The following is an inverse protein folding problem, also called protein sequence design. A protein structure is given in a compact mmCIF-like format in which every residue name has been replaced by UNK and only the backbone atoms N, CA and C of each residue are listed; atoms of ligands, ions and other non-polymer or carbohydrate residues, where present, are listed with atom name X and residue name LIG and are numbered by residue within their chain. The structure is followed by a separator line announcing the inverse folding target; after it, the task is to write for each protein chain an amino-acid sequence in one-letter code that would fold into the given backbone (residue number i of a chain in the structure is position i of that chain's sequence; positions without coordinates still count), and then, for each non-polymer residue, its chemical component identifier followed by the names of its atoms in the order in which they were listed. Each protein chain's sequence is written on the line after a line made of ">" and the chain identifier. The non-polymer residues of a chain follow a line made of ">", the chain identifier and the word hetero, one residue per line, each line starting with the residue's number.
data_IF_028062121151
#
_entry.id   IF_028062121151
#
_cell.length_a   1.000
_cell.length_b   1.000
_cell.length_c   1.000
_cell.angle_alpha   90.00
_cell.angle_beta   90.00
_cell.angle_gamma   90.00
#
_symmetry.space_group_name_H-M   'P 1'
#
loop_
_entity.id
_entity.type
_entity.pdbx_description
1 polymer ?
#
# COMPACT_ATOMS: atom_id res chain seq x y z
N UNK A 1 16.26 13.87 -15.60
CA UNK A 1 15.52 12.55 -15.27
C UNK A 1 14.88 12.80 -14.38
N UNK A 2 13.76 13.16 -13.80
CA UNK A 2 13.25 13.07 -12.47
C UNK A 2 13.19 11.55 -12.14
N UNK A 3 13.41 10.97 -10.81
CA UNK A 3 12.70 9.95 -10.13
C UNK A 3 11.30 9.54 -8.92
N UNK A 4 10.68 8.99 -9.44
CA UNK A 4 9.41 9.03 -8.19
C UNK A 4 10.29 8.50 -7.15
N UNK A 5 9.59 8.83 -6.10
CA UNK A 5 9.40 8.87 -4.93
C UNK A 5 8.66 7.11 -4.29
N UNK A 6 9.70 6.39 -4.56
CA UNK A 6 8.71 4.88 -4.09
C UNK A 6 9.04 4.52 -2.85
N UNK A 7 7.62 4.34 -1.92
CA UNK A 7 7.23 3.34 -0.54
C UNK A 7 6.86 2.25 -0.63
N UNK A 8 7.35 1.42 0.17
CA UNK A 8 6.71 -0.24 0.00
C UNK A 8 6.27 -0.68 1.83
N UNK A 9 5.19 -1.36 1.21
CA UNK A 9 4.27 -1.81 2.57
C UNK A 9 4.40 -3.40 2.05
N UNK A 10 5.15 -4.14 3.23
CA UNK A 10 5.36 -5.73 2.90
C UNK A 10 3.70 -6.28 4.02
N UNK A 11 3.15 -7.27 2.93
CA UNK A 11 2.00 -8.26 3.69
C UNK A 11 2.82 -9.44 4.26
N UNK A 12 3.48 -9.97 5.59
CA UNK A 12 4.14 -11.10 5.23
C UNK A 12 2.93 -12.00 5.00
N UNK A 13 1.36 -12.46 5.77
CA UNK A 13 0.30 -13.10 5.25
C UNK A 13 0.73 -13.76 3.71
N UNK A 14 0.57 -12.88 2.78
CA UNK A 14 1.09 -13.08 1.40
C UNK A 14 1.90 -13.11 0.89
N UNK A 15 2.86 -12.41 1.48
CA UNK A 15 4.29 -12.04 0.71
C UNK A 15 3.62 -11.02 -0.10
N UNK A 16 3.19 -9.97 -0.15
CA UNK A 16 2.88 -9.11 -1.13
C UNK A 16 3.53 -7.82 -0.91
N UNK A 17 4.13 -6.83 -1.66
CA UNK A 17 4.24 -5.89 -1.43
C UNK A 17 3.57 -5.31 -2.27
N UNK A 18 3.03 -4.09 -1.66
CA UNK A 18 2.13 -2.99 -2.24
C UNK A 18 3.35 -1.69 -2.38
N UNK A 19 3.20 -0.16 -2.74
CA UNK A 19 3.36 0.69 -2.97
C UNK A 19 3.24 1.68 -3.68
N UNK A 20 3.63 2.62 -2.30
CA UNK A 20 2.95 4.13 -3.44
C UNK A 20 3.97 4.62 -3.85
N UNK A 21 3.67 5.01 -5.42
CA UNK A 21 4.73 5.63 -5.88
C UNK A 21 4.34 7.30 -6.37
N UNK A 22 5.07 8.10 -6.23
CA UNK A 22 4.40 9.72 -5.89
C UNK A 22 5.46 10.43 -6.84
N UNK A 23 4.47 10.82 -7.62
CA UNK A 23 5.59 12.29 -8.46
C UNK A 23 6.80 13.16 -7.49
N UNK A 24 7.61 13.41 -8.07
CA UNK A 24 8.85 13.88 -6.67
C UNK A 24 8.23 15.57 -6.45
N UNK A 25 7.68 16.36 -8.09
CA UNK A 25 7.53 17.47 -8.38
C UNK A 25 6.02 18.00 -8.21
N UNK A 26 4.88 16.99 -7.48
CA UNK A 26 3.62 17.70 -7.18
C UNK A 26 3.14 16.08 -6.11
N UNK A 27 2.08 16.78 -5.45
CA UNK A 27 1.45 15.45 -4.57
C UNK A 27 0.81 14.63 -5.25
N UNK A 28 1.02 14.12 -6.75
CA UNK A 28 0.78 13.35 -7.09
C UNK A 28 0.93 11.85 -6.50
N UNK A 29 0.39 10.51 -6.70
CA UNK A 29 0.71 9.52 -6.80
C UNK A 29 -0.60 7.95 -7.10
N UNK A 30 0.34 6.95 -7.07
CA UNK A 30 -0.03 5.87 -7.39
C UNK A 30 -0.17 5.05 -5.95
N UNK A 31 -1.00 4.09 -5.97
CA UNK A 31 -1.19 2.95 -5.35
C UNK A 31 -1.12 1.77 -6.04
N UNK A 32 -0.06 0.80 -5.67
CA UNK A 32 0.30 -0.48 -6.50
C UNK A 32 0.10 -1.28 -5.77
N UNK A 33 -0.96 -2.54 -6.48
CA UNK A 33 -0.80 -3.81 -5.50
C UNK A 33 -1.53 -3.93 -4.11
N UNK A 34 -2.28 -3.51 -3.71
CA UNK A 34 -2.92 -3.26 -2.45
C UNK A 34 -3.92 -3.72 -1.98
N UNK A 35 -3.03 -4.67 -0.71
CA UNK A 35 -4.13 -5.54 0.22
C UNK A 35 -5.13 -5.48 0.91
N UNK A 36 -6.00 -6.22 0.51
CA UNK A 36 -7.74 -6.44 1.44
C UNK A 36 -7.12 -7.43 2.03
N UNK A 37 -6.37 -7.53 3.70
CA UNK A 37 -6.61 -8.55 4.42
C UNK A 37 -7.53 -9.83 4.63
N UNK A 38 -7.31 -11.28 4.56
CA UNK A 38 -8.52 -12.23 4.22
C UNK A 38 -7.86 -13.08 5.57
N UNK A 39 -8.53 -13.66 6.45
CA UNK A 39 -8.37 -14.59 7.34
C UNK A 39 -9.53 -15.84 6.95
N UNK A 40 -8.60 -16.46 6.15
CA UNK A 40 -9.18 -17.91 5.51
C UNK A 40 -9.93 -18.77 6.26
N UNK A 41 -9.74 -18.63 7.43
CA UNK A 41 -10.38 -20.12 8.99
C UNK A 41 -11.69 -19.24 9.10
N UNK A 42 -11.81 -18.10 8.89
CA UNK A 42 -13.29 -17.49 9.41
C UNK A 42 -13.66 -16.88 8.24
N UNK A 43 -13.22 -16.43 7.51
CA UNK A 43 -14.04 -16.06 5.93
C UNK A 43 -14.04 -14.46 6.20
N UNK A 44 -13.10 -14.26 7.16
CA UNK A 44 -13.31 -12.79 7.29
C UNK A 44 -12.41 -11.66 6.61
N UNK A 45 -12.70 -10.65 5.89
CA UNK A 45 -12.05 -9.37 5.96
C UNK A 45 -11.61 -8.77 6.49
N UNK A 46 -10.00 -7.71 6.44
CA UNK A 46 -9.89 -6.70 6.99
C UNK A 46 -9.04 -6.13 6.75
N UNK A 47 -8.90 -4.67 6.50
CA UNK A 47 -8.73 -3.49 6.32
C UNK A 47 -7.20 -2.64 6.90
N UNK A 48 -6.41 -3.80 7.28
CA UNK A 48 -5.56 -2.99 8.27
C UNK A 48 -4.04 -2.71 7.37
N UNK A 49 -3.21 -3.39 6.05
CA UNK A 49 -2.87 -3.41 4.74
C UNK A 49 -3.41 -1.98 4.69
N UNK A 50 -4.18 -2.21 3.94
CA UNK A 50 -5.17 -0.81 3.15
C UNK A 50 -5.11 0.73 3.72
N UNK A 51 -5.35 0.51 5.31
CA UNK A 51 -5.42 1.48 6.42
C UNK A 51 -3.67 2.56 6.67
N UNK A 52 -2.76 1.34 6.50
CA UNK A 52 -1.39 1.61 6.41
C UNK A 52 -1.06 2.61 5.15
N UNK A 53 -1.52 2.00 4.13
CA UNK A 53 -1.48 3.12 2.98
C UNK A 53 -1.71 4.42 2.69
N UNK A 54 -3.06 4.17 3.72
CA UNK A 54 -4.06 5.81 3.85
C UNK A 54 -3.32 6.50 4.41
N UNK A 55 -2.79 5.94 5.66
CA UNK A 55 -1.92 6.96 6.71
C UNK A 55 -1.19 7.34 6.20
N UNK A 56 -0.52 7.11 5.24
CA UNK A 56 1.25 7.28 4.38
C UNK A 56 0.72 8.62 3.80
N UNK A 57 -0.16 8.11 2.74
CA UNK A 57 -0.81 9.32 1.46
C UNK A 57 -1.48 10.35 2.33
N UNK A 58 -1.58 10.47 3.98
CA UNK A 58 -2.38 11.73 4.29
C UNK A 58 -1.54 12.37 4.89
N UNK A 59 -0.54 11.94 5.50
CA UNK A 59 0.44 12.56 6.39
C UNK A 59 1.72 13.67 4.96
#
# INVERSE_FOLDING_TARGET
>A
MQRPIVTHFFDEPTNTFSYVVQDPDSSACAIIDSVLDFDYAAGRTDIRSANQIIAFVRE
#
